data_IF_323431821288
#
_entry.id   IF_323431821288
#
_cell.length_a   1.000
_cell.length_b   1.000
_cell.length_c   1.000
_cell.angle_alpha   90.00
_cell.angle_beta   90.00
_cell.angle_gamma   90.00
#
_symmetry.space_group_name_H-M   'P 1'
#
loop_
_entity.id
_entity.type
_entity.pdbx_description
1 polymer ?
#
# COMPACT_ATOMS: atom_id res chain seq x y z
N UNK A 1 -17.00 12.02 -10.84
CA UNK A 1 -16.43 10.85 -11.50
C UNK A 1 -14.39 11.14 -12.12
N UNK A 2 -14.24 12.09 -12.69
CA UNK A 2 -12.91 12.37 -13.08
C UNK A 2 -11.91 12.45 -11.95
N UNK A 3 -12.87 12.94 -10.46
CA UNK A 3 -12.39 13.24 -8.94
C UNK A 3 -11.98 11.78 -8.73
N UNK A 4 -12.42 10.39 -9.13
CA UNK A 4 -12.35 9.34 -8.60
C UNK A 4 -11.75 7.57 -9.26
N UNK A 5 -10.71 7.20 -8.37
CA UNK A 5 -10.27 6.15 -8.50
C UNK A 5 -11.11 5.16 -8.25
N UNK A 6 -12.39 4.54 -9.36
CA UNK A 6 -13.49 2.78 -8.96
C UNK A 6 -12.06 1.95 -8.84
N UNK A 7 -12.87 1.44 -7.91
CA UNK A 7 -11.94 -0.27 -7.38
C UNK A 7 -13.23 -1.21 -7.23
N UNK A 8 -13.15 -2.06 -7.47
CA UNK A 8 -14.18 -3.05 -7.59
C UNK A 8 -13.79 -4.13 -7.45
N UNK A 9 -13.76 -4.35 -6.04
CA UNK A 9 -13.17 -6.28 -5.63
C UNK A 9 -13.86 -7.21 -5.71
N UNK A 10 -13.23 -8.41 -6.18
CA UNK A 10 -14.12 -9.70 -6.25
C UNK A 10 -14.33 -10.49 -5.39
N UNK A 11 -13.54 -10.14 -3.95
CA UNK A 11 -14.46 -11.20 -3.00
C UNK A 11 -13.47 -10.34 -1.84
N UNK A 12 -14.05 -10.87 -0.61
CA UNK A 12 -13.78 -10.69 0.36
C UNK A 12 -12.28 -11.00 1.27
N UNK A 13 -11.43 -11.77 0.23
CA UNK A 13 -10.16 -12.52 0.65
C UNK A 13 -9.52 -11.17 0.26
N UNK A 14 -9.19 -10.39 -0.51
CA UNK A 14 -8.96 -8.90 -0.78
C UNK A 14 -7.64 -9.23 -1.83
N UNK A 15 -7.51 -9.66 -2.90
CA UNK A 15 -6.01 -10.44 -3.54
C UNK A 15 -6.25 -9.79 -4.93
N UNK A 16 -7.70 -9.81 -5.28
CA UNK A 16 -7.53 -9.79 -7.05
C UNK A 16 -8.91 -8.42 -6.87
N UNK A 17 -9.07 -7.99 -7.71
CA UNK A 17 -10.05 -6.37 -8.22
C UNK A 17 -10.87 -6.91 -9.98
N UNK A 18 -11.60 -6.92 -10.04
CA UNK A 18 -12.41 -7.05 -11.57
C UNK A 18 -12.22 -5.82 -12.33
N UNK A 19 -11.82 -4.26 -11.42
CA UNK A 19 -11.95 -3.51 -11.89
C UNK A 19 -10.94 -2.60 -11.02
N UNK A 20 -9.70 -1.77 -11.65
CA UNK A 20 -9.63 -0.42 -11.25
C UNK A 20 -9.03 0.45 -12.08
N UNK A 21 -9.42 1.93 -11.70
CA UNK A 21 -9.26 2.91 -12.85
C UNK A 21 -7.83 3.83 -12.53
N UNK A 22 -7.78 4.34 -13.05
CA UNK A 22 -6.19 5.29 -13.40
C UNK A 22 -6.30 5.57 -12.30
N UNK A 23 -5.44 5.55 -11.13
CA UNK A 23 -4.69 5.92 -10.09
C UNK A 23 -3.87 7.42 -10.59
N UNK A 24 -4.55 8.62 -10.41
CA UNK A 24 -3.59 9.50 -10.41
C UNK A 24 -3.63 10.37 -9.46
N UNK A 25 -2.82 11.23 -9.09
CA UNK A 25 -2.18 12.20 -7.86
C UNK A 25 -3.63 13.36 -7.79
N UNK A 26 -4.36 13.14 -6.52
CA UNK A 26 -5.71 13.96 -6.62
C UNK A 26 -6.68 13.16 -6.84
N UNK A 27 -6.75 11.94 -7.07
CA UNK A 27 -8.31 10.84 -6.83
C UNK A 27 -8.25 10.26 -5.75
N UNK A 28 -9.64 10.43 -5.45
CA UNK A 28 -10.13 9.84 -4.40
C UNK A 28 -10.51 8.28 -4.37
N UNK A 29 -9.86 7.51 -3.90
CA UNK A 29 -10.43 5.97 -4.16
C UNK A 29 -11.57 5.78 -3.39
N UNK A 30 -12.52 5.08 -4.87
CA UNK A 30 -14.13 4.84 -4.33
C UNK A 30 -13.72 3.38 -4.23
N UNK A 31 -14.27 2.51 -3.14
CA UNK A 31 -14.10 1.38 -3.37
C UNK A 31 -15.19 0.59 -3.20
N UNK A 32 -15.59 -0.46 -4.33
CA UNK A 32 -16.60 -1.21 -4.27
C UNK A 32 -16.20 -2.70 -4.01
N UNK A 33 -17.11 -3.57 -3.57
CA UNK A 33 -17.46 -4.61 -3.47
C UNK A 33 -18.53 -5.61 -4.34
N UNK A 34 -18.42 -6.23 -5.85
CA UNK A 34 -19.48 -6.76 -6.02
C UNK A 34 -19.96 -9.02 -5.19
N UNK A 35 -21.23 -8.74 -5.16
CA UNK A 35 -21.45 -9.67 -4.18
C UNK A 35 -23.04 -9.92 -4.56
N UNK A 36 -22.92 -11.14 -5.06
CA UNK A 36 -24.62 -11.41 -5.16
C UNK A 36 -25.16 -10.75 -6.35
N UNK A 37 -24.11 -10.33 -7.80
CA UNK A 37 -24.84 -9.41 -8.36
C UNK A 37 -25.31 -7.81 -8.02
N UNK A 38 -24.72 -7.33 -6.96
CA UNK A 38 -24.54 -6.13 -6.33
C UNK A 38 -23.17 -5.65 -5.69
N UNK A 39 -23.13 -4.43 -6.16
CA UNK A 39 -22.16 -3.32 -5.90
C UNK A 39 -22.43 -2.94 -4.24
N UNK A 40 -21.97 -3.15 -3.41
CA UNK A 40 -21.85 -2.54 -2.23
C UNK A 40 -20.22 -2.06 -1.83
N UNK A 41 -20.78 -0.53 -1.36
CA UNK A 41 -19.77 0.52 -1.24
C UNK A 41 -19.12 -0.07 0.15
N UNK A 42 -17.65 0.34 -0.09
CA UNK A 42 -16.79 -0.33 1.45
C UNK A 42 -16.33 0.87 1.55
N UNK A 43 -16.61 1.58 2.71
CA UNK A 43 -16.49 2.68 3.51
C UNK A 43 -14.86 2.24 4.28
N UNK A 44 -14.55 0.94 4.84
CA UNK A 44 -13.65 0.98 5.40
C UNK A 44 -12.90 -0.50 5.34
N UNK A 45 -12.08 -0.60 4.11
CA UNK A 45 -11.37 -1.86 4.09
C UNK A 45 -11.25 -2.70 4.52
N UNK A 46 -9.97 -2.54 6.01
CA UNK A 46 -9.64 -3.05 6.94
C UNK A 46 -11.49 -3.76 7.65
N UNK A 47 -12.57 -3.04 7.90
CA UNK A 47 -13.44 -3.68 8.59
C UNK A 47 -14.10 -4.50 7.44
N UNK A 48 -14.09 -4.34 6.31
CA UNK A 48 -15.01 -5.01 4.84
C UNK A 48 -13.84 -6.25 4.26
N UNK A 49 -12.15 -6.24 4.78
CA UNK A 49 -11.14 -7.67 4.61
C UNK A 49 -11.13 -8.02 5.95
N UNK A 50 -12.24 -8.17 7.08
CA UNK A 50 -11.40 -8.31 8.79
C UNK A 50 -10.32 -8.82 9.03
N UNK A 51 -9.37 -7.81 8.91
CA UNK A 51 -7.86 -7.31 8.77
C UNK A 51 -7.87 -6.43 9.89
N UNK A 52 -6.38 -5.99 10.33
CA UNK A 52 -5.59 -5.11 10.59
C UNK A 52 -5.58 -4.07 10.17
N UNK A 53 -4.71 -4.27 8.78
CA UNK A 53 -4.51 -3.48 7.75
C UNK A 53 -4.15 -4.17 6.49
N UNK A 54 -4.65 -3.21 5.83
CA UNK A 54 -4.51 -3.18 4.01
C UNK A 54 -3.84 -2.49 3.52
N UNK A 55 -2.97 -2.86 2.68
CA UNK A 55 -2.28 -2.52 1.42
C UNK A 55 -3.34 -2.13 0.02
N UNK A 56 -3.62 -0.66 0.31
CA UNK A 56 -4.51 -0.36 -1.50
C UNK A 56 -3.72 -0.64 -2.47
N UNK A 57 -2.23 -0.51 -2.59
CA UNK A 57 -1.43 -0.61 -3.84
C UNK A 57 -1.31 -1.90 -3.96
N UNK A 58 -1.16 -2.94 -3.00
CA UNK A 58 -0.98 -4.21 -2.85
C UNK A 58 -1.91 -5.36 -3.70
N UNK A 59 -3.20 -4.63 -2.90
CA UNK A 59 -4.26 -5.40 -2.61
C UNK A 59 -3.93 -6.50 -1.76
N UNK A 60 -4.01 -6.48 -0.26
CA UNK A 60 -3.57 -7.39 0.32
C UNK A 60 -4.12 -6.95 2.10
N UNK A 61 -4.55 -8.05 3.00
CA UNK A 61 -4.57 -7.48 3.98
C UNK A 61 -3.63 -7.89 4.81
N UNK A 62 -3.57 -8.02 5.99
CA UNK A 62 -2.51 -8.58 7.23
C UNK A 62 -2.89 -8.10 8.31
N UNK A 63 -2.10 -8.79 9.44
CA UNK A 63 -3.18 -8.81 10.54
C UNK A 63 -1.28 -8.00 11.70
N UNK A 64 -0.50 -8.07 10.88
CA UNK A 64 0.95 -7.57 11.35
C UNK A 64 1.76 -6.87 10.28
N UNK A 65 1.80 -5.88 10.41
CA UNK A 65 2.88 -5.04 9.93
C UNK A 65 4.10 -5.50 9.60
N UNK A 66 4.83 -6.60 9.88
CA UNK A 66 6.14 -7.24 10.40
C UNK A 66 5.79 -8.19 8.68
N UNK A 67 4.28 -8.36 8.64
CA UNK A 67 4.42 -9.60 7.58
C UNK A 67 3.83 -8.90 6.05
N UNK A 68 3.91 -7.45 5.90
CA UNK A 68 3.64 -7.10 4.52
C UNK A 68 4.91 -6.15 3.95
N UNK A 69 6.21 -7.57 4.18
CA UNK A 69 7.54 -6.77 3.91
C UNK A 69 8.00 -7.11 2.25
N UNK A 70 7.14 -7.26 1.50
CA UNK A 70 7.34 -7.84 -0.19
C UNK A 70 6.95 -6.47 -0.94
N UNK A 71 6.19 -5.13 0.02
CA UNK A 71 5.22 -4.49 -0.85
C UNK A 71 6.41 -3.83 -1.75
N UNK A 72 5.78 -3.84 -2.94
CA UNK A 72 6.54 -2.82 -4.19
C UNK A 72 6.47 -1.61 -4.30
N UNK A 73 5.11 -1.16 -3.38
CA UNK A 73 4.94 0.43 -3.58
C UNK A 73 5.43 1.00 -2.21
N UNK A 74 6.67 0.56 -1.36
CA UNK A 74 7.14 1.02 -0.11
C UNK A 74 8.28 0.38 -0.08
N UNK A 75 9.19 1.30 0.35
CA UNK A 75 10.79 1.62 0.84
C UNK A 75 10.60 0.44 1.83
N UNK A 76 11.10 -0.75 1.94
CA UNK A 76 11.23 -1.49 3.30
C UNK A 76 12.05 -0.99 4.66
N UNK A 77 13.22 -0.41 4.01
CA UNK A 77 13.69 0.34 5.29
C UNK A 77 13.37 1.88 5.77
N UNK A 78 13.17 2.49 4.78
CA UNK A 78 12.44 4.25 5.49
C UNK A 78 10.68 4.63 5.11
N UNK A 79 10.56 3.14 5.06
CA UNK A 79 8.67 3.09 4.45
C UNK A 79 8.27 4.10 3.97
N UNK A 80 8.88 5.20 2.78
CA UNK A 80 8.35 6.09 2.06
C UNK A 80 7.89 5.70 0.51
N UNK A 81 6.72 6.45 -0.19
CA UNK A 81 6.65 6.06 -1.05
C UNK A 81 6.94 7.10 -2.43
N UNK A 82 7.61 6.78 -3.49
CA UNK A 82 7.70 5.71 -3.96
C UNK A 82 9.10 4.87 -3.44
N UNK A 83 9.27 3.82 -3.66
CA UNK A 83 10.36 3.01 -2.75
C UNK A 83 11.68 3.61 -3.61
N UNK A 84 12.14 3.36 -1.98
CA UNK A 84 13.88 4.13 -2.89
C UNK A 84 14.62 2.85 -3.95
N UNK A 85 15.43 4.02 -4.52
CA UNK A 85 15.77 2.92 -5.70
C UNK A 85 17.25 1.65 -5.22
N UNK A 86 16.92 0.82 -5.32
CA UNK A 86 17.89 -0.32 -4.98
C UNK A 86 19.35 -0.03 -5.72
N UNK A 87 19.69 0.56 -6.58
CA UNK A 87 20.87 1.26 -7.21
C UNK A 87 21.61 2.08 -6.89
N UNK A 88 20.84 2.54 -5.74
CA UNK A 88 21.75 3.67 -4.62
C UNK A 88 22.55 2.94 -3.93
N UNK A 89 24.16 3.26 -3.04
CA UNK A 89 24.90 2.71 -2.55
C UNK A 89 23.98 2.58 -0.78
N UNK A 90 24.29 1.32 -0.25
CA UNK A 90 24.33 0.81 1.07
C UNK A 90 24.64 1.89 2.02
N UNK A 91 23.85 2.65 2.89
CA UNK A 91 24.97 3.41 4.09
C UNK A 91 24.10 2.95 5.61
N UNK A 92 24.82 2.50 6.26
CA UNK A 92 24.92 2.43 7.47
C UNK A 92 24.13 3.24 8.34
N UNK A 93 23.18 3.44 9.37
CA UNK A 93 23.03 3.99 9.91
C UNK A 93 23.36 3.98 11.21
N UNK A 94 24.61 4.93 12.00
CA UNK A 94 25.15 4.98 13.10
C UNK A 94 24.50 4.52 14.81
N UNK A 95 23.04 4.84 14.50
CA UNK A 95 21.99 4.83 15.61
C UNK A 95 21.36 3.55 15.53
N UNK A 96 20.60 2.77 14.97
CA UNK A 96 20.18 1.73 14.36
C UNK A 96 20.90 0.02 14.05
N UNK A 97 22.09 0.37 13.26
CA UNK A 97 22.89 0.03 12.35
C UNK A 97 22.09 -1.20 11.41
N UNK A 98 21.50 -0.19 10.88
CA UNK A 98 20.79 -0.57 9.90
C UNK A 98 20.95 -0.20 8.22
N UNK A 99 20.71 -0.95 6.81
CA UNK A 99 21.45 -0.52 6.12
C UNK A 99 20.02 0.12 5.36
N UNK A 100 20.41 1.34 4.65
CA UNK A 100 19.65 2.10 3.70
C UNK A 100 19.98 2.67 2.64
N UNK A 101 19.10 2.44 1.57
CA UNK A 101 18.99 2.80 0.23
C UNK A 101 19.64 4.17 -0.34
N UNK A 102 21.02 4.52 -0.69
CA UNK A 102 21.34 6.06 -0.41
C UNK A 102 20.97 7.41 0.63
N UNK A 103 21.16 8.34 0.74
CA UNK A 103 21.56 9.34 1.58
C UNK A 103 19.93 9.65 2.35
N UNK A 104 19.28 9.88 0.74
CA UNK A 104 17.83 10.33 0.79
C UNK A 104 16.61 8.93 2.21
N UNK A 105 17.06 7.64 1.68
CA UNK A 105 16.59 6.75 2.49
C UNK A 105 16.99 6.81 4.13
N UNK A 106 18.06 7.36 4.07
CA UNK A 106 18.65 6.99 5.44
C UNK A 106 18.31 8.66 6.01
N UNK A 107 18.00 9.63 5.51
CA UNK A 107 17.37 10.91 5.83
C UNK A 107 16.01 10.67 6.68
N UNK A 108 14.83 10.05 5.18
CA UNK A 108 13.91 9.48 5.28
C UNK A 108 13.62 8.55 6.65
N UNK A 109 14.58 7.95 7.32
CA UNK A 109 14.37 6.78 8.19
C UNK A 109 14.02 7.85 9.60
N UNK A 110 15.38 8.83 9.34
CA UNK A 110 15.85 9.77 10.58
C UNK A 110 14.51 10.58 11.32
N UNK A 111 13.49 11.07 10.38
CA UNK A 111 12.40 12.07 9.78
C UNK A 111 11.14 11.13 10.34
N UNK A 112 11.18 9.76 10.70
CA UNK A 112 9.79 9.48 11.01
C UNK A 112 9.93 8.46 12.37
#
# INVERSE_FOLDING_TARGET
LASYTIIVYNSRIGDSVYFEGPRNPGRIALNLILEDEHYNVITSLTSAFTCSYFCEQCKKRFNDKKRHVKCLYQCPCCHQKPPCSIQNPRIACNDCKRDFHGQECLKNHKDT
#
